data_IF_936801756372
#
_entry.id   IF_936801756372
#
_cell.length_a   1.000
_cell.length_b   1.000
_cell.length_c   1.000
_cell.angle_alpha   90.00
_cell.angle_beta   90.00
_cell.angle_gamma   90.00
#
_symmetry.space_group_name_H-M   'P 1'
#
loop_
_entity.id
_entity.type
_entity.pdbx_description
1 polymer ?
#
# COMPACT_ATOMS: atom_id res chain seq x y z
N UNK A 1 41.85 31.20 -15.01
CA UNK A 1 42.07 29.69 -15.43
C UNK A 1 41.78 28.92 -14.50
N UNK A 2 41.47 28.77 -13.63
CA UNK A 2 41.79 27.93 -12.14
C UNK A 2 40.75 26.56 -11.74
N UNK A 3 40.28 26.46 -12.94
CA UNK A 3 38.84 25.46 -12.75
C UNK A 3 39.46 24.02 -13.56
N UNK A 4 40.60 23.75 -14.27
CA UNK A 4 41.03 22.64 -14.52
C UNK A 4 41.90 21.60 -13.75
N UNK A 5 42.26 22.00 -12.27
CA UNK A 5 43.11 21.35 -11.23
C UNK A 5 42.34 20.42 -10.67
N UNK A 6 41.50 20.38 -10.23
CA UNK A 6 40.71 19.78 -9.61
C UNK A 6 40.39 18.26 -9.76
N UNK A 7 40.21 17.95 -11.11
CA UNK A 7 40.02 16.70 -11.38
C UNK A 7 41.13 15.83 -11.71
N UNK A 8 42.15 15.63 -11.24
CA UNK A 8 44.02 15.34 -11.21
C UNK A 8 43.96 14.60 -9.48
N UNK A 9 43.27 14.11 -8.75
CA UNK A 9 43.65 14.08 -7.60
C UNK A 9 42.62 12.16 -7.36
N UNK A 10 43.61 11.52 -6.98
CA UNK A 10 43.00 9.82 -6.83
C UNK A 10 42.41 9.80 -5.66
N UNK A 11 42.61 10.43 -4.63
CA UNK A 11 41.94 10.63 -3.81
C UNK A 11 40.39 10.88 -3.23
N UNK A 12 40.04 12.31 -4.13
CA UNK A 12 39.08 12.47 -3.94
C UNK A 12 37.60 11.57 -4.64
N UNK A 13 38.22 10.46 -5.81
CA UNK A 13 37.32 9.85 -6.62
C UNK A 13 36.79 8.58 -5.55
N UNK A 14 37.65 8.22 -4.98
CA UNK A 14 37.09 7.04 -4.09
C UNK A 14 36.19 7.55 -2.95
N UNK A 15 36.57 8.64 -2.16
CA UNK A 15 35.62 9.37 -1.30
C UNK A 15 33.98 9.74 -2.05
N UNK A 16 34.03 10.12 -3.27
CA UNK A 16 32.68 10.25 -3.91
C UNK A 16 32.01 8.97 -4.04
N UNK A 17 32.54 8.06 -4.70
CA UNK A 17 32.17 6.83 -5.14
C UNK A 17 31.56 6.24 -3.84
N UNK A 18 32.66 6.12 -2.81
CA UNK A 18 31.76 5.32 -1.35
C UNK A 18 30.43 5.94 -0.73
N UNK A 19 30.14 7.59 -0.99
CA UNK A 19 28.90 8.21 -0.85
C UNK A 19 27.75 7.65 -1.77
N UNK A 20 28.36 7.68 -2.99
CA UNK A 20 27.40 7.70 -4.17
C UNK A 20 26.66 5.83 -3.82
N UNK A 21 27.69 5.09 -3.08
CA UNK A 21 27.18 3.64 -3.00
C UNK A 21 26.59 3.59 -2.04
N UNK A 22 26.33 4.81 -0.45
CA UNK A 22 26.04 4.57 0.55
C UNK A 22 24.29 5.28 0.55
N UNK A 23 24.30 6.42 -0.03
CA UNK A 23 22.76 6.69 -0.76
C UNK A 23 21.77 5.61 -1.11
N UNK A 24 22.47 4.64 -2.47
CA UNK A 24 21.89 3.58 -2.99
C UNK A 24 21.34 2.93 -2.10
N UNK A 25 21.97 2.18 -1.56
CA UNK A 25 21.37 1.24 -0.20
C UNK A 25 19.72 1.51 0.43
N UNK A 26 20.29 2.99 0.93
CA UNK A 26 19.39 3.11 1.62
C UNK A 26 18.01 3.27 1.00
N UNK A 27 17.99 3.96 -0.23
CA UNK A 27 16.78 3.76 -1.16
C UNK A 27 15.90 2.87 -1.11
N UNK A 28 16.55 1.65 -1.72
CA UNK A 28 16.15 0.00 -1.85
C UNK A 28 15.37 -0.29 -0.34
N UNK A 29 15.62 0.38 0.23
CA UNK A 29 15.16 -0.44 1.41
C UNK A 29 13.88 -0.29 2.33
N UNK A 30 13.05 1.40 1.75
CA UNK A 30 11.86 1.49 2.02
C UNK A 30 10.75 0.92 1.43
N UNK A 31 11.03 0.21 0.05
CA UNK A 31 9.75 -0.47 -0.88
C UNK A 31 8.92 -1.56 -0.25
N UNK A 32 10.00 -2.28 0.92
CA UNK A 32 9.80 -3.55 1.52
C UNK A 32 8.55 -4.38 2.72
N UNK A 33 8.11 -3.10 2.88
CA UNK A 33 7.24 -3.31 4.30
C UNK A 33 5.93 -2.97 3.85
N UNK A 34 5.26 -3.58 2.59
CA UNK A 34 3.42 -4.07 2.75
C UNK A 34 3.32 -5.09 2.77
N UNK A 35 3.41 -6.18 3.55
CA UNK A 35 2.86 -6.99 4.54
C UNK A 35 1.23 -7.22 4.75
N UNK A 36 0.39 -7.66 3.36
CA UNK A 36 -1.12 -7.46 2.98
C UNK A 36 -1.32 -8.49 3.77
N UNK A 37 -2.08 -8.26 5.07
CA UNK A 37 -3.14 -8.84 5.47
C UNK A 37 -4.49 -9.29 4.27
N UNK A 38 -4.14 -10.44 4.56
CA UNK A 38 -5.20 -11.10 3.09
C UNK A 38 -6.79 -10.85 4.41
N UNK A 39 -7.27 -9.75 4.12
CA UNK A 39 -9.11 -9.77 4.18
C UNK A 39 -9.89 -9.08 2.61
N UNK A 40 -10.73 -9.25 3.00
CA UNK A 40 -11.27 -9.29 1.55
C UNK A 40 -12.96 -9.87 1.21
N UNK A 41 -13.65 -10.32 1.87
CA UNK A 41 -15.20 -10.81 2.19
C UNK A 41 -16.16 -10.06 2.65
N UNK A 42 -16.71 -9.07 2.05
CA UNK A 42 -17.85 -8.22 2.31
C UNK A 42 -19.52 -9.46 3.20
N UNK A 43 -19.64 -9.07 3.77
CA UNK A 43 -20.72 -10.42 4.39
C UNK A 43 -22.03 -8.70 4.62
N UNK A 44 -22.94 -9.15 3.64
CA UNK A 44 -24.32 -8.63 4.17
C UNK A 44 -25.11 -9.11 4.83
N UNK A 45 -26.25 -8.90 5.95
CA UNK A 45 -27.43 -9.27 6.40
C UNK A 45 -28.63 -8.39 5.99
N UNK A 46 -29.83 -8.85 5.62
CA UNK A 46 -30.74 -8.15 5.43
C UNK A 46 -32.04 -8.53 6.19
N UNK A 47 -33.04 -7.39 6.42
CA UNK A 47 -33.69 -7.93 7.71
C UNK A 47 -35.10 -9.02 6.76
N UNK A 48 -34.57 -9.13 5.32
CA UNK A 48 -35.65 -10.37 4.95
C UNK A 48 -35.15 -12.05 5.22
N UNK A 49 -34.33 -12.18 6.11
CA UNK A 49 -32.96 -12.94 6.55
C UNK A 49 -32.08 -13.55 5.27
N UNK A 50 -32.16 -12.94 4.45
CA UNK A 50 -31.23 -13.13 3.10
C UNK A 50 -30.03 -12.45 3.64
N UNK A 51 -28.79 -13.74 3.18
CA UNK A 51 -27.32 -13.42 3.64
C UNK A 51 -26.67 -13.52 2.25
N UNK A 52 -25.93 -12.48 1.86
CA UNK A 52 -24.91 -12.23 0.90
C UNK A 52 -23.41 -11.88 0.81
N UNK A 53 -22.84 -12.50 -0.01
CA UNK A 53 -21.15 -12.16 -0.09
C UNK A 53 -20.67 -11.72 -1.40
N UNK A 54 -19.78 -10.36 -1.00
CA UNK A 54 -19.06 -10.07 -1.83
C UNK A 54 -17.46 -10.47 -1.55
N UNK A 55 -17.44 -11.07 -2.82
CA UNK A 55 -15.72 -10.90 -2.82
C UNK A 55 -14.74 -9.97 -2.95
N UNK A 56 -14.29 -9.43 -2.29
CA UNK A 56 -13.35 -8.05 -2.78
C UNK A 56 -12.01 -8.44 -2.65
N UNK A 57 -11.88 -9.38 -2.99
CA UNK A 57 -9.82 -10.17 -2.84
C UNK A 57 -9.92 -9.65 -3.98
N UNK A 58 -8.59 -8.88 -4.09
CA UNK A 58 -7.46 -8.18 -4.73
C UNK A 58 -7.88 -6.50 -5.06
N UNK A 59 -8.75 -6.44 -4.42
CA UNK A 59 -8.66 -4.73 -4.16
C UNK A 59 -7.72 -4.35 -3.15
N UNK A 60 -7.21 -3.29 -3.35
CA UNK A 60 -6.76 -2.80 -2.29
C UNK A 60 -7.42 -2.80 -0.83
N UNK A 61 -7.18 -2.58 0.15
CA UNK A 61 -7.58 -2.84 1.77
C UNK A 61 -8.43 -1.53 1.61
N UNK A 62 -7.94 -0.35 1.53
CA UNK A 62 -8.41 0.77 1.91
C UNK A 62 -9.94 0.91 0.69
N UNK A 63 -9.96 0.87 -0.74
CA UNK A 63 -10.90 0.01 -1.16
C UNK A 63 -11.99 -1.02 -1.30
N UNK A 64 -11.31 -2.15 -0.22
CA UNK A 64 -12.24 -3.32 0.27
C UNK A 64 -13.35 -2.50 1.60
N UNK A 65 -12.79 -1.47 2.32
CA UNK A 65 -13.83 -0.91 2.93
C UNK A 65 -14.40 0.08 2.66
N UNK A 66 -14.19 0.81 1.33
CA UNK A 66 -15.27 2.06 1.14
C UNK A 66 -16.52 1.07 0.45
N UNK A 67 -15.67 0.13 -0.73
CA UNK A 67 -16.87 -0.48 -1.32
C UNK A 67 -18.00 -1.47 -0.28
N UNK A 68 -17.11 -1.95 0.62
CA UNK A 68 -17.75 -3.05 2.34
C UNK A 68 -18.97 -1.95 2.55
N UNK A 69 -18.41 -0.75 2.77
CA UNK A 69 -19.22 0.58 3.74
C UNK A 69 -20.16 1.24 2.67
N UNK A 70 -20.07 1.05 1.30
CA UNK A 70 -21.03 1.41 0.37
C UNK A 70 -22.03 0.24 0.35
N UNK A 71 -21.93 -0.59 0.05
CA UNK A 71 -23.04 -2.28 0.52
C UNK A 71 -23.40 -1.88 1.53
N UNK A 72 -23.03 -1.51 3.01
CA UNK A 72 -24.12 -1.60 4.22
C UNK A 72 -24.91 -0.06 4.34
N UNK A 73 -24.69 0.72 3.67
CA UNK A 73 -25.37 1.97 3.42
C UNK A 73 -26.86 1.42 2.98
N UNK A 74 -26.57 0.41 1.44
CA UNK A 74 -27.38 0.43 0.79
C UNK A 74 -28.70 -0.77 1.28
N UNK A 75 -27.52 -1.55 2.16
CA UNK A 75 -28.49 -2.74 2.59
C UNK A 75 -28.80 -1.70 4.27
N UNK A 76 -28.91 -0.85 4.26
CA UNK A 76 -29.00 -0.07 5.85
C UNK A 76 -30.45 0.41 5.74
N UNK A 77 -31.30 0.83 4.35
CA UNK A 77 -32.30 0.88 3.64
C UNK A 77 -33.27 0.10 3.66
N UNK A 78 -32.78 -1.11 3.89
CA UNK A 78 -33.54 -2.44 3.81
C UNK A 78 -33.35 -3.17 4.98
N UNK A 79 -32.94 -2.39 6.21
CA UNK A 79 -33.03 -2.81 7.46
C UNK A 79 -31.76 -3.68 7.73
N UNK A 80 -31.10 -3.68 6.87
CA UNK A 80 -30.01 -4.92 6.79
C UNK A 80 -28.50 -4.32 6.77
N UNK A 81 -27.39 -4.88 7.32
CA UNK A 81 -26.16 -4.35 7.73
C UNK A 81 -24.88 -5.47 7.20
N UNK A 82 -23.91 -4.80 6.41
CA UNK A 82 -22.48 -5.57 5.92
C UNK A 82 -21.47 -5.27 7.12
N UNK A 83 -20.67 -6.28 7.18
CA UNK A 83 -19.17 -6.38 7.48
C UNK A 83 -18.39 -7.09 6.98
N UNK A 84 -17.22 -6.24 6.73
CA UNK A 84 -16.10 -6.96 5.80
C UNK A 84 -15.19 -7.86 6.78
N UNK A 85 -15.31 -8.93 6.37
CA UNK A 85 -14.08 -9.94 7.14
C UNK A 85 -13.12 -9.69 7.23
N UNK A 86 -11.91 -9.35 8.39
CA UNK A 86 -10.70 -9.10 8.37
C UNK A 86 -9.54 -10.41 8.61
#
# INVERSE_FOLDING_TARGET
MVSVLIFYNPKTRIIMMKNVVLILIVLTGILSSCSKKESGVCYCSYFSGDRTHYDLKGLDKQKQIDSCNRLSELASGFAGSCKLKK
#
